data_IF_424701324212
#
_entry.id   IF_424701324212
#
_cell.length_a   1.000
_cell.length_b   1.000
_cell.length_c   1.000
_cell.angle_alpha   90.00
_cell.angle_beta   90.00
_cell.angle_gamma   90.00
#
_symmetry.space_group_name_H-M   'P 1'
#
loop_
_entity.id
_entity.type
_entity.pdbx_description
1 polymer ?
#
# COMPACT_ATOMS: atom_id res chain seq x y z
N UNK A 1 26.43 -13.35 -29.81
CA UNK A 1 26.21 -12.41 -28.63
C UNK A 1 27.46 -11.73 -28.42
N UNK A 2 27.63 -10.68 -28.48
CA UNK A 2 28.90 -9.58 -28.10
C UNK A 2 28.07 -7.88 -27.60
N UNK A 3 28.66 -8.13 -26.59
CA UNK A 3 28.25 -7.44 -25.28
C UNK A 3 28.79 -5.86 -25.23
N UNK A 4 28.16 -4.94 -25.33
CA UNK A 4 29.09 -4.09 -24.66
C UNK A 4 28.32 -3.10 -23.03
N UNK A 5 29.08 -3.15 -22.37
CA UNK A 5 29.42 -2.66 -20.88
C UNK A 5 28.67 -1.14 -21.21
N UNK A 6 28.18 -0.52 -20.93
CA UNK A 6 27.54 1.10 -20.46
C UNK A 6 27.77 1.84 -19.41
N UNK A 7 28.23 0.73 -18.32
CA UNK A 7 28.76 1.03 -17.01
C UNK A 7 28.44 0.63 -15.44
N UNK A 8 28.76 0.60 -14.47
CA UNK A 8 28.77 0.08 -13.44
C UNK A 8 27.91 1.18 -12.39
N UNK A 9 27.23 0.71 -11.30
CA UNK A 9 26.73 1.07 -10.23
C UNK A 9 27.07 0.57 -9.07
N UNK A 10 26.16 0.78 -7.22
CA UNK A 10 26.86 -0.28 -6.51
C UNK A 10 26.38 -1.79 -7.02
N UNK A 11 25.46 -1.75 -7.56
CA UNK A 11 24.73 -3.05 -7.72
C UNK A 11 24.59 -4.13 -9.29
N UNK A 12 24.99 -3.10 -9.92
CA UNK A 12 24.94 -3.36 -11.08
C UNK A 12 25.60 -3.14 -11.80
N UNK A 13 26.29 -4.21 -13.17
CA UNK A 13 26.77 -3.69 -14.14
C UNK A 13 26.19 -3.93 -15.38
N UNK A 14 25.58 -3.05 -16.42
CA UNK A 14 24.79 -3.23 -17.23
C UNK A 14 25.40 -3.11 -19.06
N UNK A 15 25.14 -4.26 -19.54
CA UNK A 15 25.82 -4.11 -20.73
C UNK A 15 24.22 -4.55 -21.72
N UNK A 16 24.85 -4.18 -22.89
CA UNK A 16 23.70 -4.63 -23.82
C UNK A 16 24.15 -5.58 -24.87
N UNK A 17 23.22 -6.74 -25.94
CA UNK A 17 23.81 -6.80 -26.98
C UNK A 17 24.03 -6.21 -28.21
N UNK A 18 24.95 -6.14 -28.92
CA UNK A 18 25.31 -5.62 -30.11
C UNK A 18 24.35 -5.54 -31.30
N UNK A 19 23.88 -6.45 -31.33
CA UNK A 19 23.12 -7.19 -33.00
C UNK A 19 21.99 -6.05 -32.39
N UNK A 20 21.30 -5.59 -31.17
CA UNK A 20 19.75 -4.53 -31.39
C UNK A 20 20.60 -3.02 -31.88
N UNK A 21 19.37 -2.75 -32.09
CA UNK A 21 18.98 -1.45 -32.74
C UNK A 21 19.58 -0.36 -31.55
N UNK A 22 20.38 0.82 -31.91
CA UNK A 22 21.01 1.91 -31.13
C UNK A 22 19.35 2.10 -29.73
N UNK A 23 18.55 2.23 -30.80
CA UNK A 23 17.27 2.61 -29.64
C UNK A 23 17.00 1.47 -28.43
N UNK A 24 17.05 -0.21 -28.89
CA UNK A 24 17.00 -1.40 -28.33
C UNK A 24 17.94 -1.42 -26.96
N UNK A 25 19.03 -1.18 -27.73
CA UNK A 25 20.42 -1.89 -27.25
C UNK A 25 20.72 -0.75 -26.81
N UNK A 26 21.38 0.57 -26.95
CA UNK A 26 22.68 1.43 -26.22
C UNK A 26 21.76 2.23 -25.57
N UNK A 27 20.87 2.81 -26.04
CA UNK A 27 19.42 3.71 -25.32
C UNK A 27 18.67 3.39 -24.29
N UNK A 28 18.44 2.05 -24.23
CA UNK A 28 17.64 1.31 -22.81
C UNK A 28 18.38 1.07 -21.77
N UNK A 29 20.23 0.75 -22.17
CA UNK A 29 21.38 0.40 -21.25
C UNK A 29 21.52 1.56 -20.37
N UNK A 30 21.59 2.39 -21.80
CA UNK A 30 21.97 3.95 -20.29
C UNK A 30 20.77 4.59 -19.83
N UNK A 31 19.50 4.27 -19.71
CA UNK A 31 18.86 4.97 -19.25
C UNK A 31 18.35 3.65 -18.15
N UNK A 32 18.65 2.42 -18.15
CA UNK A 32 18.62 2.04 -16.99
C UNK A 32 18.94 1.95 -15.99
N UNK A 33 20.25 2.53 -16.32
CA UNK A 33 21.92 2.86 -15.74
C UNK A 33 21.52 4.34 -14.73
N UNK A 34 20.76 4.65 -15.67
CA UNK A 34 20.63 6.39 -14.46
C UNK A 34 19.47 5.94 -13.25
N UNK A 35 18.68 4.69 -13.63
CA UNK A 35 17.61 4.38 -12.36
C UNK A 35 17.99 2.74 -11.45
N UNK A 36 18.84 2.86 -11.60
CA UNK A 36 18.60 0.87 -11.46
C UNK A 36 18.36 1.32 -9.85
N UNK A 37 19.68 1.93 -9.46
CA UNK A 37 19.77 2.26 -8.10
C UNK A 37 18.85 3.04 -7.15
N UNK A 38 17.76 3.63 -8.09
CA UNK A 38 16.21 4.20 -7.69
C UNK A 38 15.35 2.93 -7.42
N UNK A 39 15.58 2.25 -7.98
CA UNK A 39 14.56 0.92 -8.71
C UNK A 39 15.46 0.08 -7.33
N UNK A 40 16.32 -0.31 -7.18
CA UNK A 40 16.99 -1.30 -6.36
C UNK A 40 16.50 -1.24 -4.88
N UNK A 41 16.51 0.44 -3.96
CA UNK A 41 16.16 0.64 -2.94
C UNK A 41 14.72 0.42 -3.07
N UNK A 42 13.99 0.63 -3.77
CA UNK A 42 12.24 0.26 -3.68
C UNK A 42 12.31 -1.75 -3.42
N UNK A 43 12.97 -2.15 -3.87
CA UNK A 43 13.21 -4.02 -3.90
C UNK A 43 13.48 -4.43 -2.56
N UNK A 44 14.50 -3.38 -2.05
CA UNK A 44 15.46 -3.91 -1.22
C UNK A 44 14.46 -3.14 0.61
N UNK A 45 13.75 -2.33 0.06
CA UNK A 45 12.84 -1.63 1.25
C UNK A 45 12.05 -2.92 1.54
N UNK A 46 11.10 -3.37 0.41
CA UNK A 46 10.09 -4.46 0.91
C UNK A 46 10.77 -5.53 1.09
N UNK A 47 12.17 -6.07 1.22
CA UNK A 47 12.45 -7.32 2.04
C UNK A 47 13.35 -6.20 3.49
N UNK A 48 13.20 -5.78 3.34
CA UNK A 48 13.41 -4.58 5.07
C UNK A 48 15.01 -4.51 4.79
N UNK A 49 15.27 -4.01 3.52
CA UNK A 49 17.06 -3.76 3.08
C UNK A 49 18.13 -4.75 3.06
N UNK A 50 17.62 -6.09 2.82
CA UNK A 50 18.26 -7.61 2.62
C UNK A 50 19.28 -7.30 1.75
N UNK A 51 20.29 -7.76 1.65
CA UNK A 51 21.36 -7.16 0.21
C UNK A 51 20.88 -8.83 -0.37
N UNK A 52 21.49 -8.60 -2.07
CA UNK A 52 21.41 -9.42 -2.73
C UNK A 52 22.24 -10.60 -2.20
N UNK A 53 22.31 -11.60 -2.84
CA UNK A 53 23.25 -13.22 -2.04
C UNK A 53 24.41 -13.36 -2.86
N UNK A 54 24.71 -12.18 -3.61
CA UNK A 54 25.65 -12.30 -4.45
C UNK A 54 26.91 -11.48 -4.86
N UNK A 55 27.63 -11.80 -5.08
CA UNK A 55 29.15 -10.37 -5.61
C UNK A 55 28.17 -9.48 -6.17
N UNK A 56 28.48 -8.19 -5.57
CA UNK A 56 28.13 -7.01 -6.22
C UNK A 56 29.59 -6.35 -7.29
N UNK A 57 29.11 -5.73 -8.25
CA UNK A 57 28.22 -5.52 -9.30
C UNK A 57 27.29 -6.97 -10.08
N UNK A 58 26.33 -6.86 -9.70
CA UNK A 58 25.78 -7.86 -10.52
C UNK A 58 25.36 -8.03 -12.12
N UNK A 59 26.05 -8.89 -12.87
CA UNK A 59 25.47 -8.31 -14.04
C UNK A 59 24.33 -8.37 -14.62
N UNK A 60 24.00 -7.67 -15.69
CA UNK A 60 22.68 -7.09 -16.04
C UNK A 60 22.90 -7.21 -17.50
N UNK A 61 22.42 -8.07 -18.46
CA UNK A 61 22.75 -7.72 -20.35
C UNK A 61 20.91 -7.66 -20.83
N UNK A 62 20.71 -6.58 -21.80
CA UNK A 62 19.87 -6.45 -22.48
C UNK A 62 19.99 -7.38 -23.41
N UNK A 63 19.57 -7.96 -24.09
CA UNK A 63 19.75 -9.03 -25.13
C UNK A 63 18.53 -9.09 -26.65
N UNK A 64 18.55 -9.81 -27.20
CA UNK A 64 17.82 -9.92 -28.35
C UNK A 64 16.58 -10.86 -27.81
N UNK A 65 15.57 -10.71 -28.36
CA UNK A 65 14.30 -12.11 -27.94
C UNK A 65 12.99 -11.59 -28.67
N UNK A 66 12.60 -12.19 -28.37
CA UNK A 66 10.22 -12.00 -28.08
C UNK A 66 10.04 -10.79 -27.21
N UNK A 67 9.04 -10.53 -27.27
CA UNK A 67 8.59 -9.89 -26.34
C UNK A 67 7.63 -10.98 -25.67
N UNK A 68 7.71 -10.84 -24.20
CA UNK A 68 9.04 -10.35 -23.56
C UNK A 68 9.29 -11.60 -22.55
N UNK A 69 10.86 -11.07 -22.11
CA UNK A 69 10.71 -12.26 -20.58
C UNK A 69 12.42 -12.07 -20.19
N UNK A 70 12.59 -12.46 -18.90
CA UNK A 70 14.04 -12.25 -18.71
C UNK A 70 14.99 -13.72 -17.51
N UNK A 71 15.58 -13.47 -16.99
CA UNK A 71 16.23 -14.92 -16.40
C UNK A 71 16.98 -13.72 -15.21
N UNK A 72 16.91 -14.77 -13.59
CA UNK A 72 17.43 -14.60 -13.20
C UNK A 72 19.03 -14.62 -12.73
N UNK A 73 19.58 -15.91 -13.08
CA UNK A 73 21.06 -16.38 -12.82
C UNK A 73 21.44 -15.13 -13.08
N UNK A 74 23.00 -14.58 -11.91
CA UNK A 74 23.91 -13.82 -12.90
C UNK A 74 24.79 -14.52 -13.88
N UNK A 75 24.50 -13.75 -15.22
CA UNK A 75 23.86 -12.65 -15.66
C UNK A 75 22.51 -12.15 -15.90
N UNK A 76 21.91 -11.55 -15.12
CA UNK A 76 20.67 -11.64 -15.27
C UNK A 76 20.33 -10.83 -16.81
N UNK A 77 19.31 -11.64 -17.78
CA UNK A 77 19.08 -11.80 -19.01
C UNK A 77 18.17 -11.01 -19.00
N UNK A 78 17.63 -9.35 -19.56
CA UNK A 78 16.25 -9.35 -20.26
C UNK A 78 16.11 -9.07 -21.42
N UNK A 79 15.08 -9.97 -22.12
CA UNK A 79 14.35 -9.95 -23.23
C UNK A 79 13.44 -8.84 -23.39
N UNK A 80 13.31 -7.53 -23.15
CA UNK A 80 11.95 -6.78 -23.66
C UNK A 80 11.19 -6.81 -24.91
N UNK A 81 12.41 -7.25 -25.65
CA UNK A 81 11.48 -7.17 -27.26
C UNK A 81 11.79 -5.77 -27.46
N UNK A 82 11.89 -5.65 -29.28
CA UNK A 82 12.20 -4.88 -29.85
C UNK A 82 10.59 -3.63 -29.68
N UNK A 83 11.31 -2.35 -29.99
CA UNK A 83 10.16 -1.49 -29.93
C UNK A 83 9.67 -1.21 -28.18
N UNK A 84 9.84 -2.37 -27.51
CA UNK A 84 9.22 -2.03 -26.03
C UNK A 84 9.84 -0.81 -24.95
N UNK A 85 8.76 -0.15 -24.01
CA UNK A 85 9.33 0.95 -23.52
C UNK A 85 10.30 0.71 -22.20
N UNK A 86 10.88 1.56 -21.68
CA UNK A 86 11.83 1.54 -20.37
C UNK A 86 11.00 1.09 -19.62
N UNK A 87 9.75 1.15 -19.41
CA UNK A 87 8.89 0.36 -18.17
C UNK A 87 8.86 -1.24 -18.17
N UNK A 88 8.98 -2.07 -19.32
CA UNK A 88 9.08 -3.18 -20.04
C UNK A 88 10.38 -3.73 -19.19
N UNK A 89 11.53 -2.76 -19.76
CA UNK A 89 13.03 -3.19 -19.03
C UNK A 89 12.74 -3.16 -17.55
N UNK A 90 12.65 -2.12 -16.97
CA UNK A 90 11.90 -2.13 -15.21
C UNK A 90 11.68 -3.22 -14.60
N UNK A 91 10.33 -3.37 -15.01
CA UNK A 91 9.48 -4.53 -15.25
C UNK A 91 10.40 -6.08 -15.06
N UNK A 92 10.72 -6.13 -16.10
CA UNK A 92 11.95 -7.75 -16.03
C UNK A 92 12.90 -7.72 -15.17
N UNK A 93 13.70 -6.73 -14.70
CA UNK A 93 14.52 -6.15 -13.99
C UNK A 93 14.24 -6.54 -12.76
N UNK A 94 12.64 -6.15 -12.30
CA UNK A 94 12.12 -6.19 -11.22
C UNK A 94 11.73 -7.49 -10.65
N UNK A 95 11.38 -8.13 -11.57
CA UNK A 95 10.61 -9.51 -11.31
C UNK A 95 11.97 -10.63 -10.76
N UNK A 96 13.46 -10.40 -11.68
CA UNK A 96 14.15 -11.12 -10.97
C UNK A 96 14.94 -11.20 -10.19
N UNK A 97 14.76 -9.74 -9.98
CA UNK A 97 15.66 -9.10 -9.17
C UNK A 97 15.06 -9.28 -7.58
N UNK A 98 13.53 -9.41 -7.03
CA UNK A 98 12.64 -9.74 -5.99
C UNK A 98 12.77 -11.24 -5.58
N UNK A 99 13.09 -12.16 -6.74
CA UNK A 99 13.35 -13.52 -6.43
C UNK A 99 14.61 -13.50 -5.86
N UNK A 100 15.94 -12.89 -6.14
CA UNK A 100 16.81 -13.03 -5.20
C UNK A 100 16.82 -12.74 -4.40
N UNK A 101 16.19 -11.64 -3.95
CA UNK A 101 15.59 -11.03 -2.42
C UNK A 101 15.17 -12.40 -1.52
N UNK A 102 14.53 -13.04 -2.53
CA UNK A 102 13.57 -14.24 -2.18
C UNK A 102 14.40 -15.03 -1.37
N UNK A 103 15.52 -15.58 -2.03
CA UNK A 103 16.05 -16.47 -2.55
C UNK A 103 17.52 -15.95 -1.20
N UNK A 104 17.52 -14.67 -1.03
CA UNK A 104 18.43 -14.16 0.22
C UNK A 104 17.47 -14.14 1.33
N UNK A 105 16.40 -14.04 1.46
CA UNK A 105 15.87 -14.16 2.54
C UNK A 105 15.38 -15.62 2.82
N UNK A 106 15.46 -16.55 2.80
CA UNK A 106 15.34 -17.43 2.71
C UNK A 106 14.13 -18.60 3.40
N UNK A 107 12.93 -17.77 3.54
CA UNK A 107 11.82 -18.30 4.31
C UNK A 107 10.53 -18.90 3.72
N UNK A 108 10.58 -19.54 2.43
CA UNK A 108 9.61 -20.25 1.84
C UNK A 108 8.87 -19.77 0.58
N UNK A 109 9.67 -18.38 0.24
CA UNK A 109 9.26 -18.12 -0.65
C UNK A 109 9.95 -18.65 -2.07
N UNK A 110 11.22 -19.61 -1.92
CA UNK A 110 11.98 -20.15 -2.54
C UNK A 110 12.01 -21.35 -2.27
N UNK A 111 12.38 -22.05 -3.30
CA UNK A 111 12.65 -23.29 -3.01
C UNK A 111 13.59 -23.82 -2.02
N UNK A 112 13.54 -24.52 -1.19
CA UNK A 112 14.35 -25.00 0.00
C UNK A 112 16.06 -25.43 -0.34
N UNK A 113 16.14 -25.63 -1.46
CA UNK A 113 17.22 -26.07 -1.85
C UNK A 113 17.75 -25.26 -2.92
N UNK A 114 17.51 -23.96 -2.94
CA UNK A 114 17.94 -22.65 -4.08
C UNK A 114 17.68 -22.59 -5.15
N UNK A 115 17.06 -24.28 -5.86
CA UNK A 115 17.21 -24.37 -7.42
C UNK A 115 15.67 -23.03 -7.68
N UNK A 116 14.74 -22.94 -7.63
CA UNK A 116 13.94 -21.94 -8.54
C UNK A 116 12.66 -21.27 -7.22
N UNK A 117 12.20 -20.48 -7.47
CA UNK A 117 11.09 -19.53 -6.76
C UNK A 117 10.05 -20.27 -6.67
N UNK A 118 9.60 -21.20 -7.74
CA UNK A 118 8.30 -21.84 -7.53
C UNK A 118 7.15 -20.93 -7.88
N UNK A 119 5.31 -21.82 -7.96
CA UNK A 119 4.49 -21.21 -8.52
C UNK A 119 4.07 -19.95 -6.88
N UNK A 120 4.78 -20.04 -5.90
CA UNK A 120 4.24 -19.37 -4.29
C UNK A 120 5.92 -18.03 -5.03
N UNK A 121 6.69 -18.21 -5.13
CA UNK A 121 7.77 -17.05 -5.15
C UNK A 121 7.30 -16.12 -6.80
N UNK A 122 7.00 -17.04 -7.88
CA UNK A 122 6.91 -16.74 -9.57
C UNK A 122 5.71 -15.65 -9.28
N UNK A 123 4.97 -15.91 -7.93
CA UNK A 123 3.53 -15.14 -8.37
C UNK A 123 3.43 -13.43 -7.45
N UNK A 124 4.80 -13.78 -6.37
CA UNK A 124 5.06 -12.73 -5.54
C UNK A 124 5.90 -11.81 -6.45
N UNK A 125 6.54 -12.24 -7.41
CA UNK A 125 7.68 -11.69 -8.43
C UNK A 125 6.84 -10.60 -9.45
N UNK A 126 5.35 -11.33 -10.13
CA UNK A 126 4.53 -10.32 -10.59
C UNK A 126 3.95 -9.50 -9.46
N UNK A 127 3.54 -9.65 -8.69
CA UNK A 127 2.78 -8.91 -8.00
C UNK A 127 3.52 -7.52 -7.55
N UNK A 128 5.01 -7.82 -7.10
CA UNK A 128 5.85 -6.70 -6.73
C UNK A 128 6.25 -6.10 -8.08
N UNK A 129 6.07 -6.49 -9.38
CA UNK A 129 6.14 -5.75 -10.93
C UNK A 129 5.40 -5.00 -10.80
N UNK A 130 4.22 -5.36 -10.64
CA UNK A 130 2.96 -4.90 -10.73
C UNK A 130 2.91 -3.21 -9.72
N UNK A 131 3.24 -4.02 -8.70
CA UNK A 131 3.15 -2.72 -7.29
C UNK A 131 4.11 -1.82 -7.47
N UNK A 132 5.77 -2.29 -8.38
CA UNK A 132 6.68 -1.24 -8.89
C UNK A 132 6.15 -0.28 -9.77
N UNK A 133 5.41 -0.72 -10.80
CA UNK A 133 5.03 0.01 -11.97
C UNK A 133 4.24 0.92 -11.40
N UNK A 134 3.28 0.94 -10.12
CA UNK A 134 2.11 1.52 -9.25
C UNK A 134 3.13 2.72 -8.84
N UNK A 135 3.94 2.58 -7.93
CA UNK A 135 4.75 3.47 -7.10
C UNK A 135 5.47 4.18 -7.90
N UNK A 136 5.64 3.65 -8.90
CA UNK A 136 6.80 4.90 -9.60
C UNK A 136 5.65 5.05 -10.78
N UNK A 137 5.03 5.24 -10.72
CA UNK A 137 3.70 6.19 -11.87
C UNK A 137 4.12 5.39 -13.25
N UNK A 138 4.33 4.65 -13.70
CA UNK A 138 4.97 4.02 -15.13
C UNK A 138 3.70 2.72 -15.67
N UNK A 139 2.93 2.57 -14.54
CA UNK A 139 1.48 1.98 -15.07
C UNK A 139 1.09 1.38 -13.88
N UNK A 140 0.19 -0.24 -13.84
CA UNK A 140 -0.36 -1.04 -13.16
C UNK A 140 -0.02 -2.31 -12.84
N UNK A 141 0.28 -3.00 -14.32
CA UNK A 141 0.71 -4.14 -14.83
C UNK A 141 1.65 -4.11 -16.24
N UNK A 142 2.10 -5.20 -16.71
CA UNK A 142 2.75 -5.41 -17.98
C UNK A 142 1.69 -5.95 -18.82
N UNK A 143 1.22 -5.32 -19.82
CA UNK A 143 0.12 -6.20 -20.79
C UNK A 143 0.88 -7.14 -21.20
N UNK A 144 -0.20 -8.43 -20.82
CA UNK A 144 0.54 -9.78 -21.31
C UNK A 144 0.57 -10.73 -20.59
N UNK A 145 1.10 -9.83 -19.44
CA UNK A 145 1.70 -10.99 -18.38
C UNK A 145 0.53 -11.44 -17.45
N UNK A 146 -0.33 -11.15 -17.50
CA UNK A 146 -1.58 -11.52 -16.13
C UNK A 146 -1.69 -13.26 -16.37
N UNK A 147 -1.67 -13.89 -14.96
CA UNK A 147 -1.31 -15.00 -14.74
C UNK A 147 -2.62 -15.39 -14.31
N UNK A 148 -3.03 -14.34 -13.45
CA UNK A 148 -4.36 -14.25 -12.70
C UNK A 148 -5.80 -15.30 -13.26
N UNK A 149 -6.26 -14.92 -14.77
CA UNK A 149 -6.82 -15.89 -15.95
C UNK A 149 -6.69 -17.05 -15.87
N UNK A 150 -5.84 -17.59 -15.78
CA UNK A 150 -5.26 -19.12 -15.96
C UNK A 150 -5.82 -19.80 -14.75
N UNK A 151 -6.54 -19.35 -13.74
CA UNK A 151 -6.69 -20.08 -12.41
C UNK A 151 -8.43 -19.57 -12.52
N UNK A 152 -8.88 -18.51 -12.75
CA UNK A 152 -9.70 -18.33 -12.27
C UNK A 152 -10.71 -19.01 -13.34
N UNK A 153 -9.99 -19.27 -14.88
CA UNK A 153 -10.69 -20.03 -16.19
C UNK A 153 -10.09 -21.93 -16.16
N UNK A 154 -10.13 -22.22 -14.84
CA UNK A 154 -9.36 -23.63 -14.79
C UNK A 154 -10.66 -24.49 -13.35
N UNK A 155 -10.08 -25.81 -12.98
CA UNK A 155 -10.42 -26.02 -12.07
C UNK A 155 -10.56 -25.50 -10.84
N UNK A 156 -9.97 -24.11 -10.29
CA UNK A 156 -9.69 -23.51 -9.08
C UNK A 156 -9.10 -24.75 -8.47
N UNK A 157 -8.15 -25.48 -8.88
CA UNK A 157 -7.11 -26.96 -7.62
C UNK A 157 -6.37 -26.02 -6.32
N UNK A 158 -6.51 -25.99 -5.57
CA UNK A 158 -5.57 -25.47 -4.30
C UNK A 158 -3.93 -24.89 -4.49
N UNK A 159 -4.21 -24.00 -5.07
CA UNK A 159 -2.89 -23.93 -4.94
C UNK A 159 -2.08 -22.87 -3.86
N UNK A 160 -3.08 -22.60 -3.01
CA UNK A 160 -2.56 -22.20 -1.41
C UNK A 160 -1.94 -22.66 -0.68
N UNK A 161 -2.55 -24.29 -0.61
CA UNK A 161 -1.77 -24.56 0.57
C UNK A 161 -0.75 -25.81 -0.35
N UNK A 162 -0.82 -25.90 -1.43
CA UNK A 162 0.19 -27.03 -2.36
C UNK A 162 0.89 -26.29 -3.38
N UNK A 163 1.95 -25.79 -3.10
CA UNK A 163 2.71 -25.04 -3.59
C UNK A 163 3.53 -26.06 -4.80
N UNK A 164 3.66 -25.78 -5.86
CA UNK A 164 4.49 -26.47 -6.52
C UNK A 164 5.78 -25.98 -6.63
N UNK A 165 7.10 -26.05 -5.63
CA UNK A 165 8.33 -25.64 -5.90
C UNK A 165 9.01 -25.12 -6.98
N UNK A 166 8.93 -26.21 -7.97
CA UNK A 166 9.68 -26.41 -9.42
C UNK A 166 8.71 -25.67 -10.42
N UNK A 167 7.66 -25.12 -10.49
CA UNK A 167 6.68 -24.90 -10.87
C UNK A 167 7.48 -23.12 -11.60
N UNK A 168 7.36 -22.68 -12.54
CA UNK A 168 7.43 -21.14 -12.86
C UNK A 168 6.98 -20.52 -14.29
N UNK A 169 5.94 -21.73 -15.00
CA UNK A 169 5.04 -21.46 -15.88
C UNK A 169 4.28 -19.75 -15.55
N UNK A 170 4.26 -19.30 -16.54
CA UNK A 170 2.97 -18.72 -16.36
C UNK A 170 1.53 -19.67 -16.81
N UNK A 171 1.04 -19.94 -15.83
CA UNK A 171 -0.20 -20.70 -16.00
C UNK A 171 -0.97 -21.00 -14.56
N UNK A 172 -2.20 -21.78 -13.93
CA UNK A 172 -2.79 -21.64 -12.85
C UNK A 172 -2.54 -21.75 -11.63
N UNK A 173 -1.42 -22.61 -11.51
CA UNK A 173 -0.73 -21.79 -10.18
C UNK A 173 0.27 -21.02 -9.96
N UNK A 174 0.73 -20.47 -10.90
CA UNK A 174 1.45 -19.27 -10.34
C UNK A 174 0.29 -18.15 -10.68
N UNK A 175 -0.72 -18.02 -11.23
CA UNK A 175 -2.11 -17.61 -11.34
C UNK A 175 -2.60 -17.41 -10.17
N UNK A 176 -2.72 -18.51 -9.15
CA UNK A 176 -3.73 -18.51 -7.89
C UNK A 176 -2.33 -18.40 -7.27
N UNK A 177 -1.28 -18.13 -7.01
CA UNK A 177 -0.67 -17.45 -6.55
C UNK A 177 -0.95 -15.96 -6.37
N UNK A 178 -0.74 -15.32 -7.52
CA UNK A 178 -0.62 -14.32 -7.84
C UNK A 178 -2.29 -13.58 -7.65
N UNK A 179 -2.96 -14.00 -7.58
CA UNK A 179 -4.63 -13.91 -7.26
C UNK A 179 -4.76 -14.06 -5.49
N UNK A 180 -3.89 -14.83 -4.65
CA UNK A 180 -4.33 -14.93 -3.40
C UNK A 180 -3.33 -14.15 -2.23
N UNK A 181 -1.89 -13.95 -3.41
CA UNK A 181 -0.89 -12.44 -2.91
C UNK A 181 -1.87 -10.93 -2.99
N UNK A 182 -2.34 -10.87 -4.22
CA UNK A 182 -2.90 -9.57 -4.40
C UNK A 182 -4.62 -9.62 -3.48
N UNK A 183 -5.07 -11.04 -3.06
CA UNK A 183 -6.07 -10.95 -2.11
C UNK A 183 -5.62 -10.43 -0.36
N UNK A 184 -4.87 -10.34 -0.26
CA UNK A 184 -3.90 -10.65 0.91
C UNK A 184 -3.88 -9.47 0.87
N UNK A 185 -3.05 -8.92 -0.06
CA UNK A 185 -2.89 -7.57 -0.18
C UNK A 185 -4.09 -6.15 0.06
N UNK A 186 -4.89 -6.34 -1.24
CA UNK A 186 -6.14 -5.43 -1.56
C UNK A 186 -7.24 -6.09 -1.33
N UNK A 187 -7.51 -6.95 -0.86
CA UNK A 187 -8.73 -7.19 0.03
C UNK A 187 -9.07 -7.35 1.28
N UNK A 188 -7.61 -8.00 1.88
CA UNK A 188 -7.56 -8.02 3.50
C UNK A 188 -6.95 -7.17 4.05
N UNK A 189 -5.98 -5.91 3.28
CA UNK A 189 -5.84 -4.91 3.87
C UNK A 189 -4.35 -4.63 4.05
N UNK A 190 -3.38 -5.94 3.58
CA UNK A 190 -2.26 -6.32 4.28
C UNK A 190 -1.15 -5.47 3.60
N UNK A 191 -0.51 -4.77 4.03
CA UNK A 191 1.12 -4.40 3.21
C UNK A 191 1.72 -5.26 3.17
N UNK A 192 2.31 -4.83 1.52
CA UNK A 192 3.06 -5.71 1.11
C UNK A 192 4.63 -6.33 1.64
N UNK A 193 4.77 -5.09 2.85
CA UNK A 193 6.17 -5.51 3.49
C UNK A 193 5.73 -6.38 4.47
N UNK A 194 4.46 -6.18 4.81
CA UNK A 194 4.15 -7.70 5.85
C UNK A 194 3.56 -8.73 5.20
N UNK A 195 3.41 -8.67 4.35
CA UNK A 195 3.25 -10.11 3.13
C UNK A 195 4.26 -10.82 2.93
N UNK A 196 5.23 -9.89 2.52
CA UNK A 196 7.10 -10.61 2.33
C UNK A 196 7.38 -11.32 3.84
N UNK A 197 7.68 -10.38 4.42
CA UNK A 197 7.97 -10.63 6.06
C UNK A 197 7.60 -11.95 6.87
N UNK A 198 5.53 -12.30 6.46
CA UNK A 198 5.06 -13.28 6.87
C UNK A 198 5.66 -14.63 6.48
N UNK A 199 6.06 -14.87 4.88
CA UNK A 199 6.78 -15.57 4.42
C UNK A 199 6.51 -16.83 4.72
N UNK A 200 5.99 -18.04 4.12
CA UNK A 200 6.25 -19.13 4.85
C UNK A 200 6.33 -20.53 3.54
N UNK A 201 6.53 -21.73 3.75
CA UNK A 201 6.84 -22.49 2.43
C UNK A 201 5.03 -22.44 1.75
N UNK A 202 4.06 -22.10 2.01
CA UNK A 202 3.21 -22.37 1.68
C UNK A 202 2.13 -20.82 1.33
N UNK A 203 1.18 -20.50 1.00
CA UNK A 203 0.43 -18.93 0.72
C UNK A 203 -0.33 -19.08 2.23
N UNK A 204 -1.05 -20.39 2.32
CA UNK A 204 -2.05 -20.86 3.86
C UNK A 204 -1.09 -20.20 4.46
N UNK A 205 0.88 -20.60 4.94
CA UNK A 205 1.33 -20.59 5.83
C UNK A 205 1.37 -18.90 5.98
N UNK A 206 1.49 -18.29 4.82
CA UNK A 206 1.35 -16.66 4.79
C UNK A 206 0.26 -15.96 5.38
N UNK A 207 -0.76 -16.75 4.83
CA UNK A 207 -1.88 -15.87 5.70
C UNK A 207 -2.09 -16.43 7.14
N UNK A 208 -1.42 -17.35 7.82
CA UNK A 208 -1.87 -17.96 9.06
C UNK A 208 -0.70 -17.09 9.99
N UNK A 209 0.40 -16.75 9.35
CA UNK A 209 1.65 -15.61 10.14
C UNK A 209 0.91 -14.11 9.83
N UNK A 210 0.43 -13.99 8.60
CA UNK A 210 -0.14 -12.65 8.88
C UNK A 210 -1.15 -12.42 9.83
N UNK A 211 -2.14 -13.32 10.15
CA UNK A 211 -3.31 -13.10 10.66
C UNK A 211 -3.41 -13.76 11.84
N UNK A 212 -2.49 -14.61 12.48
CA UNK A 212 -2.47 -15.35 13.51
C UNK A 212 -3.83 -16.39 13.51
N UNK A 213 -4.17 -16.57 12.74
CA UNK A 213 -5.65 -17.35 12.65
C UNK A 213 -4.72 -18.97 11.89
N UNK A 214 -5.80 -20.19 12.54
CA UNK A 214 -5.50 -21.41 12.19
C UNK A 214 -5.88 -21.91 11.15
N UNK A 215 -7.24 -20.89 10.55
CA UNK A 215 -8.22 -22.13 9.61
C UNK A 215 -7.27 -21.77 8.45
N UNK A 216 -8.15 -22.30 7.21
CA UNK A 216 -7.67 -22.62 5.91
C UNK A 216 -8.50 -21.47 5.32
N UNK A 217 -7.35 -20.38 4.68
CA UNK A 217 -7.86 -19.36 4.23
C UNK A 217 -8.34 -20.04 2.62
N UNK A 218 -8.11 -20.99 1.78
CA UNK A 218 -8.08 -21.41 0.57
C UNK A 218 -9.68 -21.01 0.50
N UNK A 219 -10.82 -21.96 1.23
CA UNK A 219 -12.29 -22.36 1.14
C UNK A 219 -12.85 -20.93 1.20
N UNK A 220 -12.31 -19.84 2.16
CA UNK A 220 -13.14 -18.62 2.01
C UNK A 220 -13.09 -17.35 0.34
N UNK A 221 -11.34 -17.51 0.29
CA UNK A 221 -11.21 -16.84 -1.09
C UNK A 221 -11.55 -17.69 -2.20
N UNK A 222 -11.57 -18.82 -2.32
CA UNK A 222 -11.96 -19.02 -3.01
C UNK A 222 -13.86 -19.04 -3.54
N UNK A 223 -14.26 -19.16 -2.41
CA UNK A 223 -16.21 -18.94 -2.81
C UNK A 223 -15.98 -17.25 -2.87
N UNK A 224 -15.52 -16.28 -2.13
CA UNK A 224 -15.21 -15.14 -3.18
C UNK A 224 -14.75 -14.69 -4.89
N UNK A 225 -13.76 -15.67 -4.94
CA UNK A 225 -13.86 -16.21 -6.53
C UNK A 225 -14.96 -16.21 -7.28
N UNK A 226 -15.60 -17.44 -6.56
CA UNK A 226 -16.80 -18.12 -7.49
C UNK A 226 -17.83 -17.37 -6.97
N UNK A 227 -17.85 -16.41 -6.47
CA UNK A 227 -19.20 -15.58 -6.31
C UNK A 227 -19.23 -14.35 -7.51
N UNK A 228 -18.09 -14.19 -7.52
CA UNK A 228 -17.96 -12.94 -8.90
C UNK A 228 -17.38 -13.33 -10.39
N UNK A 229 -17.01 -14.21 -9.91
CA UNK A 229 -16.23 -14.76 -11.54
C UNK A 229 -17.28 -16.42 -11.35
N UNK A 230 -18.34 -16.79 -11.83
CA UNK A 230 -18.85 -18.12 -11.69
C UNK A 230 -17.62 -18.76 -12.73
N UNK A 231 -17.47 -20.01 -12.36
CA UNK A 231 -16.60 -21.13 -13.58
C UNK A 231 -18.08 -21.38 -14.85
N UNK A 232 -19.05 -21.69 -14.43
CA UNK A 232 -19.99 -22.06 -15.26
C UNK A 232 -21.53 -21.01 -15.27
N UNK A 233 -22.09 -20.66 -16.73
CA UNK A 233 -23.35 -20.40 -16.49
C UNK A 233 -24.29 -21.16 -16.05
N UNK A 234 -25.49 -20.81 -15.58
CA UNK A 234 -26.62 -21.33 -15.56
C UNK A 234 -26.90 -22.59 -16.84
N UNK A 235 -26.28 -22.01 -17.81
CA UNK A 235 -26.88 -23.28 -18.63
C UNK A 235 -25.32 -24.67 -18.80
N UNK A 236 -24.60 -24.24 -17.58
CA UNK A 236 -23.64 -25.55 -17.58
C UNK A 236 -22.26 -25.07 -18.65
N UNK A 237 -22.20 -23.97 -19.68
CA UNK A 237 -20.98 -23.85 -20.17
C UNK A 237 -20.45 -22.66 -19.24
N UNK A 238 -18.56 -23.35 -19.48
CA UNK A 238 -17.85 -22.49 -18.90
C UNK A 238 -17.60 -21.56 -19.32
N UNK A 239 -17.37 -20.34 -18.58
CA UNK A 239 -16.95 -18.91 -18.69
C UNK A 239 -15.20 -18.98 -19.04
N UNK A 240 -15.08 -18.03 -19.91
CA UNK A 240 -13.79 -17.34 -20.15
C UNK A 240 -13.59 -16.08 -19.60
N UNK A 241 -13.01 -15.49 -18.26
CA UNK A 241 -13.15 -14.53 -17.99
C UNK A 241 -11.86 -13.58 -17.88
N UNK A 242 -11.79 -12.50 -18.34
CA UNK A 242 -11.29 -11.32 -18.67
C UNK A 242 -11.39 -10.74 -17.38
N UNK A 243 -10.00 -10.40 -16.25
CA UNK A 243 -10.38 -9.76 -15.23
C UNK A 243 -10.52 -8.48 -15.23
N UNK A 244 -11.27 -7.77 -14.77
CA UNK A 244 -11.41 -5.80 -14.89
C UNK A 244 -10.59 -5.26 -14.45
N UNK A 245 -10.47 -4.12 -14.76
CA UNK A 245 -9.40 -3.31 -14.25
C UNK A 245 -8.37 -2.98 -15.45
N UNK A 246 -7.01 -2.06 -14.70
CA UNK A 246 -5.94 -1.59 -15.34
C UNK A 246 -5.18 -2.66 -15.10
N UNK A 247 -4.78 -3.17 -13.98
CA UNK A 247 -4.35 -5.01 -13.41
C UNK A 247 -5.24 -5.89 -13.73
N UNK A 248 -5.11 -7.18 -14.90
CA UNK A 248 -5.55 -8.06 -14.76
C UNK A 248 -5.53 -8.67 -13.44
N UNK A 249 -4.81 -8.80 -12.90
CA UNK A 249 -4.05 -10.29 -12.04
C UNK A 249 -4.43 -9.56 -10.65
N UNK A 250 -5.49 -8.71 -10.28
CA UNK A 250 -6.28 -8.01 -9.55
C UNK A 250 -7.34 -7.33 -9.31
N UNK A 251 -8.27 -8.31 -9.12
CA UNK A 251 -9.33 -8.12 -9.10
C UNK A 251 -9.90 -7.22 -7.98
N UNK A 252 -9.54 -7.32 -6.74
CA UNK A 252 -9.49 -6.82 -5.50
C UNK A 252 -9.50 -4.97 -5.54
N UNK A 253 -10.79 -5.05 -4.82
CA UNK A 253 -11.25 -5.26 -3.55
C UNK A 253 -12.58 -6.12 -4.44
N UNK A 254 -13.07 -7.21 -4.12
CA UNK A 254 -14.28 -8.24 -4.80
C UNK A 254 -15.42 -7.74 -3.24
N UNK A 255 -16.76 -7.56 -3.79
CA UNK A 255 -17.68 -7.54 -2.41
C UNK A 255 -17.27 -6.89 -1.73
N UNK A 256 -17.07 -5.07 -2.10
CA UNK A 256 -16.67 -4.39 -0.86
C UNK A 256 -16.10 -5.35 1.01
N UNK A 257 -15.07 -5.44 0.86
CA UNK A 257 -14.28 -6.31 2.09
C UNK A 257 -14.57 -4.87 2.69
N UNK A 258 -15.02 -5.38 3.77
CA UNK A 258 -15.43 -4.08 5.39
C UNK A 258 -14.02 -3.72 5.32
N UNK A 259 -13.48 -3.55 5.00
CA UNK A 259 -12.55 -2.10 4.79
C UNK A 259 -12.00 -1.24 3.53
N UNK A 260 -13.60 -1.10 2.96
CA UNK A 260 -13.43 -0.09 2.26
C UNK A 260 -15.20 0.63 3.08
N UNK A 261 -15.83 0.01 3.33
CA UNK A 261 -16.79 0.56 4.22
C UNK A 261 -15.74 0.55 5.25
N UNK A 262 -16.29 2.06 6.24
CA UNK A 262 -15.43 2.64 7.61
C UNK A 262 -15.53 1.57 8.58
N UNK A 263 -14.73 0.67 8.96
CA UNK A 263 -15.17 -0.71 10.06
C UNK A 263 -15.24 0.57 11.62
N UNK A 264 -16.26 -0.04 11.97
CA UNK A 264 -16.89 0.42 12.52
C UNK A 264 -17.32 0.13 14.05
N UNK A 265 -16.80 0.11 15.31
CA UNK A 265 -17.01 0.10 16.37
C UNK A 265 -17.77 1.00 17.20
N UNK A 266 -19.07 0.37 17.61
CA UNK A 266 -20.00 1.04 18.93
C UNK A 266 -19.83 0.83 20.00
N UNK A 267 -19.88 1.80 20.95
CA UNK A 267 -18.96 1.86 22.24
C UNK A 267 -20.38 2.70 22.93
N UNK A 268 -20.55 1.69 24.76
CA UNK A 268 -21.48 1.85 25.33
C UNK A 268 -20.73 2.75 26.46
N UNK A 269 -21.24 3.97 26.70
CA UNK A 269 -20.63 4.59 28.19
C UNK A 269 -21.75 5.32 28.90
N UNK A 270 -21.39 5.11 30.53
CA UNK A 270 -21.91 6.24 31.05
C UNK A 270 -21.04 7.47 31.15
N UNK A 271 -21.41 8.97 30.98
CA UNK A 271 -20.24 9.51 30.64
C UNK A 271 -20.51 10.51 31.72
N UNK A 272 -20.00 11.43 32.64
CA UNK A 272 -20.42 12.59 33.41
C UNK A 272 -20.27 13.51 32.80
N UNK A 273 -21.23 14.99 33.51
CA UNK A 273 -21.55 16.42 32.82
C UNK A 273 -19.62 16.63 32.35
N UNK A 274 -19.41 17.73 31.15
CA UNK A 274 -18.64 18.16 31.04
C UNK A 274 -18.16 17.70 30.03
N UNK A 275 -16.20 17.50 30.20
CA UNK A 275 -15.42 17.36 29.08
C UNK A 275 -14.56 15.70 29.29
N UNK A 276 -15.00 14.83 28.85
CA UNK A 276 -14.27 13.35 29.15
C UNK A 276 -13.47 12.76 28.12
N UNK A 277 -12.11 12.69 27.97
CA UNK A 277 -11.19 12.00 27.56
C UNK A 277 -11.51 10.59 27.35
N UNK A 278 -11.55 9.96 26.19
CA UNK A 278 -11.69 8.65 25.68
C UNK A 278 -10.82 8.12 25.21
N UNK A 279 -9.80 6.95 25.05
CA UNK A 279 -9.13 6.05 25.05
C UNK A 279 -9.51 4.87 24.52
N UNK A 280 -9.81 4.57 23.52
CA UNK A 280 -9.97 3.29 23.16
C UNK A 280 -8.88 2.47 21.88
N UNK A 281 -8.30 1.19 22.61
CA UNK A 281 -7.10 0.31 21.91
C UNK A 281 -8.16 -0.22 20.71
N UNK A 282 -7.63 -0.55 19.73
CA UNK A 282 -8.21 -0.98 18.58
C UNK A 282 -7.29 -1.46 17.54
N UNK A 283 -6.74 -2.42 17.55
CA UNK A 283 -5.92 -3.33 16.48
C UNK A 283 -5.63 -2.71 14.88
N UNK A 284 -6.77 -2.44 14.74
CA UNK A 284 -7.15 -2.10 13.58
C UNK A 284 -6.41 -0.70 12.74
N UNK A 285 -6.27 -0.08 13.95
CA UNK A 285 -5.50 1.55 13.56
C UNK A 285 -4.46 1.09 13.65
N UNK A 286 -3.73 2.42 13.12
CA UNK A 286 -2.47 3.20 13.26
C UNK A 286 -2.51 4.30 14.30
N UNK A 287 -1.17 5.17 14.13
CA UNK A 287 -1.05 7.20 13.99
C UNK A 287 -1.19 7.69 12.80
N UNK A 288 -1.09 6.48 11.82
CA UNK A 288 -1.49 7.48 10.61
C UNK A 288 -3.19 7.27 9.84
N UNK A 289 -3.93 6.67 10.98
CA UNK A 289 -4.98 6.11 10.47
C UNK A 289 -5.55 7.38 10.32
N UNK A 290 -6.90 7.94 9.65
CA UNK A 290 -7.40 8.55 9.17
C UNK A 290 -9.09 7.50 9.67
N UNK A 291 -9.60 8.47 10.83
CA UNK A 291 -10.97 7.84 11.65
C UNK A 291 -12.35 8.80 11.49
N UNK A 292 -13.26 8.52 11.79
CA UNK A 292 -14.38 9.43 11.90
C UNK A 292 -14.95 8.66 13.35
N UNK A 293 -15.59 9.77 14.49
CA UNK A 293 -15.77 9.87 16.23
C UNK A 293 -17.00 10.23 15.65
N UNK A 294 -18.51 9.45 15.70
CA UNK A 294 -19.89 10.42 16.27
C UNK A 294 -20.04 9.98 17.43
N UNK A 295 -20.33 10.60 18.02
CA UNK A 295 -21.55 10.61 19.11
C UNK A 295 -23.19 10.72 19.46
N UNK A 296 -24.01 10.24 19.86
CA UNK A 296 -25.36 10.14 20.43
C UNK A 296 -25.58 9.66 21.94
N UNK A 297 -26.96 10.27 22.37
CA UNK A 297 -27.51 9.47 23.43
C UNK A 297 -28.09 8.50 23.28
N UNK A 298 -28.04 7.27 23.78
CA UNK A 298 -28.62 5.89 24.49
C UNK A 298 -29.76 5.79 25.28
N UNK A 299 -30.59 4.47 25.33
CA UNK A 299 -31.55 4.03 26.47
C UNK A 299 -30.93 2.77 26.27
N UNK A 300 -30.68 2.35 27.66
CA UNK A 300 -30.65 0.72 28.10
C UNK A 300 -32.24 0.16 28.06
N UNK A 301 -32.59 -0.70 27.64
CA UNK A 301 -34.07 -1.46 27.54
C UNK A 301 -35.06 -0.78 26.86
N UNK A 302 -34.58 0.24 25.94
CA UNK A 302 -35.79 0.19 24.50
C UNK A 302 -36.11 -1.02 23.84
N UNK A 303 -36.21 -0.23 22.33
CA UNK A 303 -36.75 -1.11 21.15
C UNK A 303 -35.01 -1.59 20.64
N UNK A 304 -34.79 -2.13 21.30
CA UNK A 304 -33.52 -3.53 20.73
C UNK A 304 -33.36 -2.97 19.30
N UNK A 305 -32.30 -2.43 18.62
CA UNK A 305 -32.02 -2.41 16.68
C UNK A 305 -31.56 -3.84 16.60
N UNK A 306 -31.71 -3.93 15.26
CA UNK A 306 -32.08 -5.32 14.35
C UNK A 306 -30.36 -6.01 15.06
N UNK A 307 -29.33 -5.46 15.76
CA UNK A 307 -27.75 -5.85 15.94
C UNK A 307 -27.62 -6.19 17.30
N UNK A 308 -29.13 -6.06 17.81
CA UNK A 308 -28.86 -6.13 19.29
C UNK A 308 -28.43 -5.14 20.27
N UNK A 309 -28.29 -4.10 19.55
CA UNK A 309 -27.92 -2.93 20.27
C UNK A 309 -28.49 -2.09 21.06
N UNK A 310 -28.49 -0.93 21.91
CA UNK A 310 -29.78 -0.22 22.27
C UNK A 310 -30.00 0.85 21.39
N UNK A 311 -31.10 1.40 21.66
CA UNK A 311 -31.80 2.77 20.93
C UNK A 311 -30.93 3.91 21.11
N UNK A 312 -29.97 4.46 20.04
CA UNK A 312 -29.55 5.94 20.06
C UNK A 312 -31.08 7.24 19.91
N UNK A 313 -31.10 7.92 20.37
CA UNK A 313 -31.72 8.85 20.40
C UNK A 313 -30.94 10.32 20.15
N UNK A 314 -31.49 11.60 19.73
CA UNK A 314 -31.67 12.71 19.86
C UNK A 314 -32.09 13.41 21.00
N UNK A 315 -31.43 13.87 22.39
CA UNK A 315 -31.77 14.34 23.50
C UNK A 315 -31.77 15.30 23.76
N UNK A 316 -32.17 16.18 25.15
CA UNK A 316 -31.98 17.66 24.98
C UNK A 316 -30.16 17.72 25.41
N UNK A 317 -29.78 17.23 25.94
CA UNK A 317 -28.23 17.04 25.83
C UNK A 317 -27.42 17.82 24.60
N UNK A 318 -26.49 19.13 24.91
CA UNK A 318 -25.72 18.92 23.38
C UNK A 318 -24.36 18.20 23.72
N UNK A 319 -24.11 17.26 22.87
CA UNK A 319 -23.43 16.06 22.77
C UNK A 319 -22.06 16.91 21.86
N UNK A 320 -20.84 16.50 21.85
CA UNK A 320 -19.75 16.94 21.01
C UNK A 320 -18.70 15.99 21.26
N UNK A 321 -18.15 15.77 20.00
CA UNK A 321 -17.07 15.00 19.64
C UNK A 321 -15.81 15.94 19.21
N UNK A 322 -14.88 16.06 19.70
CA UNK A 322 -13.65 17.04 19.67
C UNK A 322 -12.38 16.46 19.35
N UNK A 323 -11.01 16.96 19.17
CA UNK A 323 -9.74 16.63 19.64
C UNK A 323 -9.40 14.96 19.65
N UNK A 324 -9.42 14.56 17.91
CA UNK A 324 -9.58 12.84 17.37
C UNK A 324 -8.28 12.51 17.14
N UNK A 325 -7.50 12.20 17.48
CA UNK A 325 -6.14 11.42 17.83
C UNK A 325 -5.88 9.76 17.75
N UNK A 326 -5.54 9.50 16.13
CA UNK A 326 -5.45 7.96 15.65
C UNK A 326 -4.13 7.99 16.70
N UNK A 327 -3.92 6.86 17.48
CA UNK A 327 -2.35 6.17 18.13
C UNK A 327 -1.73 5.09 17.64
N UNK A 328 -0.02 5.25 17.96
CA UNK A 328 0.20 3.50 17.44
C UNK A 328 1.51 3.72 17.69
N UNK A 329 2.23 2.33 17.16
CA UNK A 329 3.71 2.28 16.68
C UNK A 329 4.60 3.47 16.25
N UNK A 330 5.24 3.99 16.18
CA UNK A 330 6.60 4.20 17.58
C UNK A 330 5.79 4.89 18.54
N UNK A 331 5.24 5.85 18.51
CA UNK A 331 4.59 7.09 19.49
C UNK A 331 4.05 5.85 20.98
N UNK A 332 2.92 5.08 20.60
CA UNK A 332 2.37 4.85 21.86
C UNK A 332 2.29 3.23 20.87
N UNK A 333 2.92 1.78 22.13
CA UNK A 333 2.86 0.88 22.02
C UNK A 333 1.46 0.42 21.50
N UNK A 334 0.32 0.97 21.89
CA UNK A 334 -0.76 0.55 21.42
C UNK A 334 -1.44 1.03 20.61
N UNK A 335 -1.96 0.46 19.67
CA UNK A 335 -2.98 1.03 18.64
C UNK A 335 -4.40 1.20 18.72
N UNK A 336 -5.47 2.50 18.62
CA UNK A 336 -6.02 3.28 19.13
C UNK A 336 -6.74 4.32 18.19
N UNK A 337 -7.29 4.89 19.07
CA UNK A 337 -7.44 6.56 19.40
C UNK A 337 -7.86 7.25 20.29
N UNK A 338 -7.66 8.35 20.65
CA UNK A 338 -8.06 9.33 21.84
C UNK A 338 -8.80 10.24 20.97
N UNK A 339 -10.12 10.68 21.94
CA UNK A 339 -11.05 11.79 21.63
C UNK A 339 -11.36 12.45 22.92
N UNK A 340 -12.03 13.38 22.47
CA UNK A 340 -12.70 14.18 23.71
C UNK A 340 -13.86 13.80 23.38
N UNK A 341 -15.11 13.84 24.46
CA UNK A 341 -16.88 13.65 24.21
C UNK A 341 -17.15 15.02 25.56
N UNK A 342 -17.99 15.88 24.78
CA UNK A 342 -18.02 17.11 25.32
C UNK A 342 -19.69 17.10 26.00
N UNK A 343 -20.31 16.53 27.00
CA UNK A 343 -21.63 15.77 27.53
C UNK A 343 -21.87 17.62 28.18
N UNK A 344 -22.74 18.60 27.49
CA UNK A 344 -23.64 19.39 27.47
C UNK A 344 -24.92 19.28 29.11
N UNK A 345 -24.57 18.40 29.85
CA UNK A 345 -25.60 18.25 30.70
C UNK A 345 -25.60 18.43 32.22
N UNK A 346 -26.51 18.63 32.83
CA UNK A 346 -26.65 18.70 34.57
C UNK A 346 -25.93 17.41 35.33
N UNK A 347 -26.30 16.21 34.88
CA UNK A 347 -26.24 14.72 35.71
C UNK A 347 -25.45 13.63 34.34
N UNK A 348 -24.56 12.53 34.53
CA UNK A 348 -24.31 11.84 33.70
C UNK A 348 -25.22 11.04 32.92
N UNK A 349 -24.78 11.12 31.88
CA UNK A 349 -25.54 10.50 30.52
C UNK A 349 -25.47 9.35 29.80
N UNK A 350 -26.03 8.25 29.53
CA UNK A 350 -25.87 7.17 28.57
C UNK A 350 -25.54 7.68 27.25
N UNK A 351 -24.66 7.74 26.83
CA UNK A 351 -23.68 7.78 25.34
C UNK A 351 -22.94 6.76 24.73
N UNK A 352 -23.31 6.88 23.84
CA UNK A 352 -22.88 6.36 22.71
C UNK A 352 -21.70 6.55 21.79
N UNK A 353 -20.64 6.10 21.47
CA UNK A 353 -19.70 6.85 20.62
C UNK A 353 -19.52 5.43 19.15
N UNK A 354 -19.51 6.02 18.00
CA UNK A 354 -19.29 5.21 17.01
C UNK A 354 -17.80 5.63 16.69
N UNK A 355 -16.78 4.87 16.44
CA UNK A 355 -15.25 5.07 15.93
C UNK A 355 -15.09 4.48 14.72
N UNK A 356 -14.83 5.15 13.87
CA UNK A 356 -14.98 4.08 12.00
C UNK A 356 -13.24 4.58 11.65
N UNK A 357 -13.03 3.78 11.34
CA UNK A 357 -11.84 3.93 10.36
C UNK A 357 -12.20 3.96 8.72
N UNK A 358 -11.88 5.37 8.52
CA UNK A 358 -12.17 5.64 7.06
C UNK A 358 -10.89 5.48 5.80
N UNK A 359 -9.42 5.27 6.61
CA UNK A 359 -8.53 4.96 6.11
C UNK A 359 -7.53 4.53 6.94
N UNK A 360 -6.22 3.43 6.52
CA UNK A 360 -5.63 3.41 7.28
C UNK A 360 -3.94 4.60 7.47
N UNK A 361 -4.59 5.08 6.54
CA UNK A 361 -3.41 5.95 5.94
C UNK A 361 -3.87 7.40 4.80
N UNK A 362 -3.20 7.90 4.94
CA UNK A 362 -4.03 9.77 4.20
C UNK A 362 -3.83 9.14 3.02
N UNK A 363 -4.38 9.65 1.93
CA UNK A 363 -3.46 9.68 0.51
C UNK A 363 -2.67 11.00 0.16
N UNK A 364 -2.52 11.60 0.96
CA UNK A 364 -1.36 12.77 0.90
C UNK A 364 -1.22 12.98 2.36
N UNK A 365 -0.02 13.85 2.92
CA UNK A 365 0.15 14.65 3.59
C UNK A 365 0.82 15.89 3.17
N UNK A 366 0.11 17.42 3.38
CA UNK A 366 0.55 18.04 3.04
C UNK A 366 0.92 19.21 4.74
N UNK A 367 2.05 19.47 4.58
CA UNK A 367 2.17 20.30 5.74
C UNK A 367 2.80 21.64 5.19
N UNK A 368 1.31 22.57 5.47
CA UNK A 368 1.25 23.82 5.43
C UNK A 368 2.29 24.66 7.09
N UNK A 369 3.37 25.26 6.56
CA UNK A 369 3.79 25.90 7.53
C UNK A 369 3.39 26.52 8.60
N UNK A 370 4.01 27.61 9.57
CA UNK A 370 3.24 28.72 10.08
C UNK A 370 2.22 29.35 9.72
N UNK A 371 0.92 29.27 10.14
CA UNK A 371 -0.18 30.40 9.86
C UNK A 371 0.33 31.58 11.27
N UNK A 372 1.59 32.52 10.54
CA UNK A 372 1.16 33.54 11.62
C UNK A 372 -0.10 34.52 11.33
N UNK A 373 -1.01 34.92 11.57
CA UNK A 373 -2.01 35.78 12.10
C UNK A 373 -1.69 37.15 11.87
N UNK A 374 -1.85 37.39 10.29
CA UNK A 374 -1.44 39.16 10.55
C UNK A 374 -2.87 39.89 10.87
N UNK A 375 -2.69 40.07 12.14
CA UNK A 375 -3.01 40.82 13.32
C UNK A 375 -2.95 41.71 14.28
N UNK A 376 -2.56 42.65 13.80
CA UNK A 376 -2.55 44.02 14.77
C UNK A 376 -1.37 43.90 15.47
N UNK A 377 -0.44 45.42 15.31
CA UNK A 377 0.79 46.36 15.80
C UNK A 377 1.77 45.13 16.52
N UNK A 378 2.64 44.77 15.77
CA UNK A 378 3.73 44.54 16.68
C UNK A 378 4.74 45.61 17.15
N UNK A 379 4.52 45.78 18.52
CA UNK A 379 5.58 47.23 18.97
C UNK A 379 7.07 46.87 19.10
N UNK A 380 8.18 47.70 18.76
CA UNK A 380 9.56 46.75 18.91
C UNK A 380 9.95 46.76 20.07
N UNK A 381 9.88 44.84 20.68
CA UNK A 381 10.74 44.54 21.55
C UNK A 381 11.71 43.76 21.54
N UNK A 382 12.58 43.91 22.38
CA UNK A 382 14.36 43.78 21.75
C UNK A 382 14.52 42.38 22.35
N UNK A 383 15.29 41.64 21.20
CA UNK A 383 15.78 40.21 21.18
C UNK A 383 16.76 39.92 22.36
N UNK A 384 16.25 39.25 23.23
CA UNK A 384 17.03 38.26 24.26
C UNK A 384 17.40 37.10 23.50
N UNK A 385 18.89 36.50 23.88
CA UNK A 385 18.90 35.20 22.93
C UNK A 385 19.07 34.30 23.92
N UNK A 386 19.65 32.96 23.07
CA UNK A 386 19.99 31.48 23.63
C UNK A 386 18.90 30.44 24.01
N UNK A 387 19.61 29.29 23.49
CA UNK A 387 20.22 28.74 22.61
C UNK A 387 19.47 27.32 22.42
N UNK A 388 20.21 27.19 21.13
CA UNK A 388 20.62 25.60 20.19
C UNK A 388 20.66 23.89 21.13
N UNK A 389 20.58 23.25 20.75
CA UNK A 389 20.08 22.03 19.68
C UNK A 389 18.92 21.53 19.63
N UNK A 390 18.75 20.55 18.59
CA UNK A 390 19.35 19.31 17.90
C UNK A 390 18.46 19.14 16.81
N UNK A 391 19.27 19.21 15.48
CA UNK A 391 18.51 18.65 14.39
C UNK A 391 18.37 16.96 14.18
N UNK A 392 17.03 16.57 13.83
CA UNK A 392 16.95 15.81 13.03
C UNK A 392 16.01 15.66 11.97
N UNK A 393 16.47 15.43 10.72
CA UNK A 393 15.89 15.67 9.41
C UNK A 393 15.51 14.27 8.69
N UNK A 394 14.23 13.98 8.60
CA UNK A 394 13.45 13.35 7.72
C UNK A 394 12.80 14.10 6.78
N UNK A 395 13.39 13.89 5.78
CA UNK A 395 12.97 14.38 4.15
C UNK A 395 11.87 13.36 3.64
N UNK A 396 10.74 13.93 3.68
CA UNK A 396 10.13 12.94 2.81
C UNK A 396 9.51 13.32 1.19
N UNK A 397 9.60 12.98 0.17
CA UNK A 397 9.59 12.84 -1.34
C UNK A 397 8.18 13.45 -1.72
N UNK A 398 8.17 14.75 -2.26
CA UNK A 398 6.95 15.67 -2.66
C UNK A 398 6.77 14.43 -4.10
N UNK A 399 4.75 14.65 -3.94
CA UNK A 399 4.32 13.74 -4.87
C UNK A 399 2.83 14.78 -4.68
N UNK A 400 2.84 16.28 -5.46
CA UNK A 400 1.80 16.32 -5.73
C UNK A 400 1.49 16.77 -7.24
N UNK A 401 0.04 16.52 -6.71
CA UNK A 401 -0.75 17.28 -8.06
C UNK A 401 -1.15 18.41 -7.30
N UNK A 402 -1.93 19.41 -8.08
CA UNK A 402 -2.10 21.11 -7.67
C UNK A 402 -3.28 21.03 -6.48
N UNK A 403 -2.86 20.81 -5.20
CA UNK A 403 -3.96 21.03 -4.39
C UNK A 403 -4.20 22.84 -4.16
N UNK A 404 -5.34 23.26 -4.67
CA UNK A 404 -5.89 24.38 -4.43
C UNK A 404 -6.10 24.97 -2.87
N UNK A 405 -5.53 25.42 -2.19
CA UNK A 405 -6.02 26.18 -1.16
C UNK A 405 -6.60 27.58 -0.81
N UNK A 406 -7.87 27.63 -0.39
CA UNK A 406 -9.05 28.21 -0.22
C UNK A 406 -8.97 29.00 0.98
N UNK A 407 -8.46 30.15 1.45
CA UNK A 407 -8.48 30.51 2.49
C UNK A 407 -9.81 31.93 2.39
N UNK A 408 -10.65 31.43 3.50
CA UNK A 408 -11.86 32.23 4.05
C UNK A 408 -11.59 33.34 4.83
N UNK A 409 -11.39 34.36 5.08
CA UNK A 409 -11.82 34.98 6.78
C UNK A 409 -13.34 35.44 6.75
N UNK A 410 -13.51 34.56 8.04
CA UNK A 410 -14.90 35.13 8.13
C UNK A 410 -15.05 36.13 9.50
N UNK A 411 -15.61 37.07 9.66
CA UNK A 411 -15.65 38.11 10.47
C UNK A 411 -16.47 37.77 11.42
N UNK A 412 -16.66 38.32 12.56
CA UNK A 412 -17.29 37.71 13.81
C UNK A 412 -18.51 38.52 14.00
N UNK A 413 -18.99 39.16 12.65
CA UNK A 413 -20.82 39.16 12.28
C UNK A 413 -20.95 38.61 10.86
N UNK A 414 -20.29 37.71 10.64
CA UNK A 414 -20.68 36.38 9.81
C UNK A 414 -20.70 37.16 7.95
N UNK A 415 -20.24 38.34 7.90
CA UNK A 415 -20.23 38.25 6.34
C UNK A 415 -18.81 37.73 5.80
N UNK A 416 -19.13 36.80 4.97
CA UNK A 416 -17.77 36.37 4.15
C UNK A 416 -17.42 37.58 2.81
N UNK A 417 -16.04 38.25 3.14
CA UNK A 417 -15.53 39.04 2.37
C UNK A 417 -14.97 38.65 1.63
N UNK A 418 -14.69 38.97 0.23
CA UNK A 418 -13.95 38.67 -0.69
C UNK A 418 -13.06 37.19 -1.02
N UNK A 419 -13.53 36.54 -1.86
CA UNK A 419 -13.08 35.24 -2.28
C UNK A 419 -11.51 35.80 -3.07
N UNK A 420 -10.48 35.80 -3.02
CA UNK A 420 -9.60 36.01 -3.80
C UNK A 420 -8.54 34.69 -4.26
N UNK A 421 -8.38 34.74 -5.03
CA UNK A 421 -7.38 33.00 -5.81
C UNK A 421 -6.58 33.74 -6.28
N UNK A 422 -5.10 33.46 -5.39
CA UNK A 422 -4.06 33.51 -6.42
C UNK A 422 -3.39 32.22 -6.41
N UNK A 423 -2.89 32.17 -7.92
CA UNK A 423 -1.85 30.33 -7.89
C UNK A 423 -0.52 31.04 -7.52
N UNK A 424 -0.30 30.07 -6.43
CA UNK A 424 1.06 30.31 -5.81
C UNK A 424 2.19 29.53 -6.95
N UNK A 425 3.19 30.31 -7.52
CA UNK A 425 4.03 30.17 -8.24
C UNK A 425 4.70 29.21 -7.42
N UNK A 426 5.48 27.95 -7.83
CA UNK A 426 6.59 27.37 -7.64
C UNK A 426 7.54 27.47 -6.46
N UNK A 427 7.16 27.15 -4.85
CA UNK A 427 7.77 27.49 -4.10
C UNK A 427 9.11 27.07 -4.40
N UNK A 428 10.35 28.36 -4.46
CA UNK A 428 11.84 27.67 -4.65
C UNK A 428 12.48 28.16 -3.50
N UNK A 429 12.47 26.92 -2.38
CA UNK A 429 12.85 27.19 -1.15
C UNK A 429 14.21 27.40 -1.10
N UNK A 430 14.73 28.32 -0.79
CA UNK A 430 15.94 29.17 -0.22
C UNK A 430 16.21 28.63 1.10
N UNK A 431 16.72 28.07 1.37
CA UNK A 431 17.29 26.97 2.45
C UNK A 431 18.60 28.45 3.05
N UNK A 432 17.68 29.56 3.95
CA UNK A 432 19.07 30.09 4.91
C UNK A 432 19.66 29.23 5.81
N UNK A 433 20.72 29.07 6.03
CA UNK A 433 21.35 28.31 7.08
C UNK A 433 21.91 29.28 8.28
N UNK A 434 20.76 28.50 9.46
CA UNK A 434 21.59 29.87 10.85
C UNK A 434 21.75 28.26 11.91
#
# INVERSE_FOLDING_TARGET
MTLNTVGSTAHYRISYDTSLSLADGLQRAQALLAVCESDYQIMSDWFGGIALPYGLPVDVNIVPGGYAGASWGPPISLRPGDGSGMDVVRYLLVAEVVEMLMLAQNKGWFASDGSNEGAAGEGLSRVLSAEFLRRTGLGFNEPGFDTARFWVNSDRVDYVNSIDEHDHAPDAKSGCATLFINYLSYQLGYDIKRIIAAAAPTLGGVYRNLTGRADDPFPAFKALIDSHFPRTNPDGSVHDWTLPGPNPDNPFPLDFYEGAVPMSVRIYWRMNPGRNVVNLNWDALSADSVVAVSASEYVTGGQKLADNSAQRFVGAASITVDNVTPHGPPFDPNHGVTFVVTVGWSAPLNICTDVSLINNQPLAVVYVGSQIESGSEAAPGEVHGAPSPVASAYALADSSGPVTLHTATVSTDGAVADQSSRSAGTVQTEVEAV
#
